data_IF_819792397570
#
_entry.id   IF_819792397570
#
_cell.length_a   1.000
_cell.length_b   1.000
_cell.length_c   1.000
_cell.angle_alpha   90.00
_cell.angle_beta   90.00
_cell.angle_gamma   90.00
#
_symmetry.space_group_name_H-M   'P 1'
#
loop_
_entity.id
_entity.type
_entity.pdbx_description
1 polymer ?
#
# COMPACT_ATOMS: atom_id res chain seq x y z
N UNK A 1 4.44 8.89 18.11
CA UNK A 1 3.50 9.16 17.47
C UNK A 1 2.88 8.41 17.01
N UNK A 2 1.50 7.28 16.88
CA UNK A 2 0.70 6.78 16.19
C UNK A 2 0.48 7.65 14.59
N UNK A 3 1.37 6.45 13.88
CA UNK A 3 1.37 6.75 12.33
C UNK A 3 -0.24 6.88 11.80
N UNK A 4 -0.76 8.34 11.31
CA UNK A 4 -2.12 8.64 11.10
C UNK A 4 -2.16 8.00 9.56
N UNK A 5 -3.18 6.73 9.44
CA UNK A 5 -3.03 6.52 8.27
C UNK A 5 -4.64 7.22 7.64
N UNK A 6 -3.73 7.66 6.25
CA UNK A 6 -5.16 8.44 5.29
C UNK A 6 -5.35 7.66 4.61
N UNK A 7 -5.20 6.20 4.20
CA UNK A 7 -5.14 5.16 2.84
C UNK A 7 -6.41 4.28 3.10
N UNK A 8 -6.19 3.36 2.40
CA UNK A 8 -7.17 2.64 2.04
C UNK A 8 -7.32 1.49 3.02
N UNK A 9 -6.29 1.35 3.93
CA UNK A 9 -6.46 0.66 5.04
C UNK A 9 -6.98 0.78 6.17
N UNK A 10 -7.26 2.65 6.35
CA UNK A 10 -8.43 2.52 6.83
C UNK A 10 -10.17 3.10 6.73
N UNK A 11 -10.04 2.37 5.05
CA UNK A 11 -11.74 2.24 4.60
C UNK A 11 -11.93 1.02 5.12
N UNK A 12 -12.57 0.30 5.39
CA UNK A 12 -13.39 -0.98 6.15
C UNK A 12 -12.86 -1.95 5.51
N UNK A 13 -12.49 -3.31 6.58
CA UNK A 13 -11.56 -4.58 5.73
C UNK A 13 -10.03 -4.77 5.40
N UNK A 14 -9.28 -3.87 6.31
CA UNK A 14 -7.70 -3.95 6.38
C UNK A 14 -7.65 -5.05 7.31
N UNK A 15 -7.76 -6.41 7.16
CA UNK A 15 -7.57 -7.74 8.29
C UNK A 15 -5.90 -7.60 8.68
N UNK A 16 -5.15 -6.66 8.15
CA UNK A 16 -3.89 -6.80 8.97
C UNK A 16 -3.65 -5.76 9.90
N UNK A 17 -3.65 -6.68 10.67
CA UNK A 17 -3.61 -5.60 12.30
C UNK A 17 -2.58 -5.11 12.50
N UNK A 18 -1.59 -5.02 11.59
CA UNK A 18 -0.25 -4.20 12.23
C UNK A 18 -0.16 -3.42 11.40
N UNK A 19 -0.02 -2.04 12.82
CA UNK A 19 -0.48 -0.74 12.99
C UNK A 19 0.38 -0.02 11.70
N UNK A 20 1.67 -0.43 11.83
CA UNK A 20 2.58 0.27 10.34
C UNK A 20 1.91 0.24 9.05
N UNK A 21 2.20 1.82 8.88
CA UNK A 21 1.64 1.92 7.65
C UNK A 21 2.56 2.68 6.82
N UNK A 22 2.80 2.46 5.56
CA UNK A 22 3.82 3.19 4.67
C UNK A 22 3.16 3.69 3.05
N UNK A 23 3.71 4.93 3.35
CA UNK A 23 3.47 5.91 2.10
C UNK A 23 3.65 5.32 1.11
N UNK A 24 2.58 5.37 -0.46
CA UNK A 24 2.53 5.17 -1.47
C UNK A 24 3.31 6.22 -2.24
N UNK A 25 4.99 6.16 -2.25
CA UNK A 25 5.48 7.12 -3.00
C UNK A 25 5.57 7.31 -4.19
N UNK A 26 6.16 8.46 -5.25
CA UNK A 26 5.95 8.35 -6.70
C UNK A 26 6.54 6.90 -7.23
N UNK A 27 7.84 6.48 -6.65
CA UNK A 27 8.49 5.36 -7.01
C UNK A 27 7.73 4.38 -7.08
N UNK A 28 7.05 3.93 -5.63
CA UNK A 28 6.47 3.15 -5.34
C UNK A 28 4.98 2.61 -6.47
N UNK A 29 4.16 3.94 -6.78
CA UNK A 29 3.52 4.09 -7.43
C UNK A 29 3.58 3.49 -9.40
N UNK A 30 5.35 3.80 -9.25
CA UNK A 30 5.81 3.41 -10.80
C UNK A 30 6.23 2.34 -11.10
N UNK A 31 6.20 1.81 -9.65
CA UNK A 31 6.95 0.47 -9.32
C UNK A 31 5.85 -0.49 -9.52
N UNK A 32 4.58 -0.44 -9.14
CA UNK A 32 2.87 -0.60 -9.15
C UNK A 32 2.14 -0.79 -10.73
N UNK A 33 3.18 0.46 -11.53
CA UNK A 33 2.06 0.72 -13.13
C UNK A 33 3.28 -0.38 -13.60
N UNK A 34 4.28 -0.46 -13.49
CA UNK A 34 5.16 -1.11 -14.90
C UNK A 34 4.70 -3.04 -14.18
N UNK A 35 4.20 -3.37 -13.09
CA UNK A 35 3.90 -4.56 -12.81
C UNK A 35 2.15 -4.75 -13.34
N UNK A 36 1.80 -3.56 -13.77
CA UNK A 36 0.08 -3.45 -13.65
C UNK A 36 -0.87 -3.76 -12.69
N UNK A 37 -0.64 -3.40 -11.49
CA UNK A 37 -1.44 -3.69 -10.18
C UNK A 37 -2.36 -2.54 -10.12
N UNK A 38 -2.37 -1.80 -10.80
CA UNK A 38 -3.21 -0.61 -10.81
C UNK A 38 -5.00 -0.81 -10.87
N UNK A 39 -4.62 -2.23 -12.27
CA UNK A 39 -5.86 -2.74 -12.76
C UNK A 39 -6.62 -3.66 -11.62
N UNK A 40 -5.44 -4.01 -10.72
CA UNK A 40 -5.81 -5.03 -9.23
C UNK A 40 -6.03 -4.23 -8.52
N UNK A 41 -5.68 -3.24 -8.56
CA UNK A 41 -5.48 -2.52 -6.97
C UNK A 41 -5.79 -0.78 -7.45
N UNK A 42 -6.76 -0.32 -7.90
CA UNK A 42 -7.50 0.67 -8.53
C UNK A 42 -7.47 2.11 -7.54
N UNK A 43 -7.35 1.88 -6.01
CA UNK A 43 -7.07 2.62 -4.97
C UNK A 43 -5.61 2.88 -5.10
N UNK A 44 -4.98 2.54 -5.24
CA UNK A 44 -3.41 2.55 -5.26
C UNK A 44 -3.16 4.04 -5.53
N UNK A 45 -2.44 4.96 -5.14
CA UNK A 45 -2.58 6.50 -5.07
C UNK A 45 -1.03 7.56 -4.29
N UNK A 46 -0.39 8.17 -5.13
CA UNK A 46 0.36 8.83 -4.07
C UNK A 46 0.01 9.44 -3.18
N UNK A 47 0.40 9.15 -2.19
CA UNK A 47 0.31 9.92 -0.79
C UNK A 47 -0.69 9.31 0.05
N UNK A 48 -1.57 8.28 -0.44
CA UNK A 48 -1.92 7.42 0.00
C UNK A 48 -1.14 6.28 1.21
N UNK A 49 -1.58 5.74 1.99
CA UNK A 49 -1.16 4.80 2.81
C UNK A 49 -1.73 3.45 2.92
N UNK A 50 -0.98 2.17 2.80
CA UNK A 50 -1.23 0.91 3.01
C UNK A 50 -1.05 0.36 4.71
N UNK A 51 -1.55 -0.21 5.02
CA UNK A 51 -0.60 -1.53 6.01
C UNK A 51 0.47 -1.65 5.51
N UNK A 52 1.85 -1.87 6.49
CA UNK A 52 3.07 -2.55 6.20
C UNK A 52 3.13 -4.28 5.10
N UNK A 53 2.57 -4.71 5.74
CA UNK A 53 2.17 -6.56 4.87
C UNK A 53 1.26 -6.08 3.74
N UNK A 54 0.75 -5.45 3.69
CA UNK A 54 -0.09 -5.28 2.10
C UNK A 54 0.63 -4.25 1.15
N UNK A 55 1.41 -3.55 1.98
CA UNK A 55 2.29 -2.48 0.79
C UNK A 55 3.41 -4.06 -0.04
N UNK A 56 3.93 -3.99 1.23
CA UNK A 56 4.81 -5.41 0.84
C UNK A 56 4.06 -6.54 -0.20
N UNK A 57 3.19 -6.96 -0.21
CA UNK A 57 2.65 -7.86 -1.08
C UNK A 57 2.32 -6.87 -2.42
N UNK A 58 2.45 -6.11 -2.57
CA UNK A 58 2.06 -5.18 -4.05
C UNK A 58 3.16 -4.71 -4.37
N UNK A 59 3.73 -3.90 -3.98
CA UNK A 59 5.34 -2.81 -4.04
C UNK A 59 6.83 -3.84 -4.11
N UNK A 60 6.61 -4.38 -3.23
CA UNK A 60 7.80 -5.44 -2.91
C UNK A 60 7.49 -6.59 -2.27
N UNK A 61 6.69 -7.28 -3.57
CA UNK A 61 6.29 -8.59 -3.19
C UNK A 61 8.02 -9.14 -2.28
N UNK A 62 8.18 -10.03 -1.40
CA UNK A 62 9.29 -10.92 -1.23
C UNK A 62 9.51 -12.35 -2.08
N UNK A 63 10.15 -12.05 -3.05
CA UNK A 63 10.27 -13.11 -3.77
C UNK A 63 10.46 -14.36 -2.44
N UNK A 64 9.55 -15.44 -1.98
CA UNK A 64 9.80 -16.58 -1.86
C UNK A 64 10.61 -17.45 -3.10
#
# INVERSE_FOLDING_TARGET
>A
MKTKNNGPCSIKNCTYTNTKFRLITKLAYEKCYEKQMLQIFPYLEVGKQLCYPHYCNIVEPTVL
#
